data_IF_311725314039
#
_entry.id   IF_311725314039
#
_cell.length_a   1.000
_cell.length_b   1.000
_cell.length_c   1.000
_cell.angle_alpha   90.00
_cell.angle_beta   90.00
_cell.angle_gamma   90.00
#
_symmetry.space_group_name_H-M   'P 1'
#
loop_
_entity.id
_entity.type
_entity.pdbx_description
1 polymer ?
#
# COMPACT_ATOMS: atom_id res chain seq x y z
N UNK A 1 -25.29 -5.92 11.09
CA UNK A 1 -24.23 -5.84 10.24
C UNK A 1 -23.72 -7.26 10.44
N UNK A 2 -23.72 -8.15 8.87
CA UNK A 2 -23.60 -9.92 9.18
C UNK A 2 -21.97 -9.95 8.47
N UNK A 3 -21.46 -11.00 9.45
CA UNK A 3 -20.08 -11.40 9.13
C UNK A 3 -19.47 -11.53 7.82
N UNK A 4 -21.11 -11.89 6.80
CA UNK A 4 -20.77 -12.11 5.00
C UNK A 4 -20.54 -10.63 4.79
N UNK A 5 -21.47 -9.27 5.39
CA UNK A 5 -21.10 -8.11 5.18
C UNK A 5 -20.21 -7.53 5.08
N UNK A 6 -18.96 -7.75 6.10
CA UNK A 6 -17.79 -7.45 6.66
C UNK A 6 -16.73 -8.03 6.10
N UNK A 7 -16.85 -8.91 5.70
CA UNK A 7 -16.12 -9.71 5.01
C UNK A 7 -15.91 -8.97 3.31
N UNK A 8 -17.11 -8.87 2.88
CA UNK A 8 -17.03 -8.30 1.68
C UNK A 8 -16.32 -7.20 1.66
N UNK A 9 -17.01 -5.70 2.67
CA UNK A 9 -16.14 -4.79 3.15
C UNK A 9 -15.02 -4.76 3.16
N UNK A 10 -14.26 -5.68 3.94
CA UNK A 10 -12.41 -5.97 3.79
C UNK A 10 -12.19 -6.06 2.26
N UNK A 11 -12.62 -6.82 1.85
CA UNK A 11 -12.09 -7.61 0.09
C UNK A 11 -12.40 -6.34 -0.86
N UNK A 12 -13.29 -5.50 -0.37
CA UNK A 12 -13.18 -4.02 -1.21
C UNK A 12 -12.02 -3.08 -1.23
N UNK A 13 -11.85 -3.09 0.16
CA UNK A 13 -10.67 -2.16 0.70
C UNK A 13 -9.31 -2.98 0.93
N UNK A 14 -9.08 -4.64 -0.10
CA UNK A 14 -7.67 -5.05 0.01
C UNK A 14 -6.44 -4.59 -0.73
N UNK A 15 -6.98 -3.86 -1.86
CA UNK A 15 -5.53 -3.09 -2.31
C UNK A 15 -4.99 -2.12 -1.59
N UNK A 16 -6.07 -1.15 -0.77
CA UNK A 16 -5.48 -0.57 -0.25
C UNK A 16 -4.54 -0.76 0.93
N UNK A 17 -5.30 -1.98 1.82
CA UNK A 17 -4.51 -3.02 2.87
C UNK A 17 -3.11 -3.04 2.71
N UNK A 18 -3.28 -3.70 1.58
CA UNK A 18 -2.15 -4.49 1.18
C UNK A 18 -0.82 -3.36 0.63
N UNK A 19 -1.15 -2.32 0.26
CA UNK A 19 -0.47 -1.17 -0.32
C UNK A 19 0.29 -0.53 1.07
N UNK A 20 -0.68 -0.40 2.01
CA UNK A 20 -0.34 -0.22 3.30
C UNK A 20 0.42 -0.93 4.13
N UNK A 21 0.00 -2.17 4.01
CA UNK A 21 0.67 -3.30 5.11
C UNK A 21 1.47 -3.53 5.23
N UNK A 22 1.72 -4.01 3.36
CA UNK A 22 3.10 -4.73 2.75
C UNK A 22 4.28 -4.08 1.63
N UNK A 23 3.30 -3.04 0.96
CA UNK A 23 3.98 -2.68 0.11
C UNK A 23 4.64 -1.36 0.16
N UNK A 24 4.08 -0.35 0.84
CA UNK A 24 4.96 0.59 1.74
C UNK A 24 6.62 -0.05 3.15
N UNK A 25 5.83 -0.66 3.66
CA UNK A 25 7.23 -1.22 4.20
C UNK A 25 8.40 -1.65 3.14
N UNK A 26 7.46 -2.72 2.06
CA UNK A 26 9.11 -2.91 1.21
C UNK A 26 9.22 -2.33 0.25
N UNK A 27 8.78 -0.71 -0.10
CA UNK A 27 9.24 -0.26 -0.56
C UNK A 27 10.38 0.37 0.08
N UNK A 28 10.20 1.07 1.52
CA UNK A 28 11.33 1.99 2.75
C UNK A 28 12.65 0.80 2.83
N UNK A 29 11.91 -0.74 2.67
CA UNK A 29 13.21 -1.33 3.54
C UNK A 29 14.17 -1.66 1.97
N UNK A 30 13.45 -1.37 0.84
CA UNK A 30 14.42 -1.77 0.06
C UNK A 30 15.59 -0.79 -0.65
N UNK A 31 14.90 1.10 0.26
CA UNK A 31 15.62 2.26 -0.23
C UNK A 31 16.55 1.82 0.97
N UNK A 32 16.21 1.42 1.93
CA UNK A 32 17.20 1.43 2.84
C UNK A 32 18.64 0.18 2.62
N UNK A 33 17.95 -0.72 2.55
CA UNK A 33 18.57 -2.01 1.61
C UNK A 33 20.07 -1.57 0.63
N UNK A 34 19.13 -0.34 -0.22
CA UNK A 34 20.60 0.01 -1.36
C UNK A 34 21.33 1.44 -1.12
N UNK A 35 20.95 1.72 0.39
CA UNK A 35 21.37 2.91 0.40
C UNK A 35 20.89 4.27 0.08
N UNK A 36 20.09 4.22 -0.13
CA UNK A 36 19.18 5.72 -0.87
C UNK A 36 18.16 6.00 0.26
N UNK A 37 18.78 7.54 0.90
CA UNK A 37 18.26 8.36 1.70
C UNK A 37 16.92 9.19 0.84
N UNK A 38 16.08 9.16 0.89
CA UNK A 38 14.90 10.44 0.42
C UNK A 38 14.89 11.39 1.83
N UNK A 39 14.79 12.36 1.07
CA UNK A 39 14.22 13.76 2.09
C UNK A 39 12.81 13.33 2.35
N UNK A 40 12.44 13.52 4.15
CA UNK A 40 11.35 13.18 5.07
C UNK A 40 11.41 11.86 4.88
N UNK A 41 12.10 10.90 4.46
CA UNK A 41 12.50 9.42 5.32
C UNK A 41 11.77 8.45 4.89
N UNK A 42 12.52 7.34 4.47
CA UNK A 42 12.36 6.04 3.45
C UNK A 42 11.06 5.22 4.12
N UNK A 43 10.32 5.72 4.81
CA UNK A 43 8.73 5.44 5.38
C UNK A 43 7.88 6.50 4.53
N UNK A 44 7.75 7.35 4.67
CA UNK A 44 7.38 8.92 4.42
C UNK A 44 7.06 8.29 2.45
N UNK A 45 8.17 8.48 2.08
CA UNK A 45 8.57 8.14 0.87
C UNK A 45 7.76 6.80 0.48
N UNK A 46 7.52 5.64 0.97
CA UNK A 46 7.17 4.14 0.66
C UNK A 46 5.71 4.46 0.56
N UNK A 47 5.19 4.53 2.07
CA UNK A 47 3.80 5.40 2.11
C UNK A 47 3.30 6.00 0.71
N UNK A 48 3.63 6.83 0.34
CA UNK A 48 3.12 8.04 -0.55
C UNK A 48 2.83 6.63 -1.65
N UNK A 49 4.11 6.57 -2.15
CA UNK A 49 4.51 5.46 -3.28
C UNK A 49 3.19 4.26 -3.66
N UNK A 50 3.06 3.91 -2.17
CA UNK A 50 2.23 2.47 -2.16
C UNK A 50 0.90 3.22 -2.10
N UNK A 51 0.62 4.13 -1.45
CA UNK A 51 -1.21 4.95 -1.17
C UNK A 51 -1.34 5.23 -2.89
N UNK A 52 -0.63 5.57 -3.06
CA UNK A 52 -0.07 6.16 -4.68
C UNK A 52 -1.20 5.00 -5.83
N UNK A 53 -0.37 3.80 -5.91
CA UNK A 53 -0.45 2.93 -6.60
C UNK A 53 -1.33 1.76 -5.44
N UNK A 54 -1.92 1.92 -4.59
CA UNK A 54 -2.93 1.01 -3.91
C UNK A 54 -4.53 1.84 -4.63
N UNK A 55 -4.17 3.28 -4.46
CA UNK A 55 -5.48 3.97 -5.33
C UNK A 55 -5.27 3.68 -6.40
N UNK A 56 -4.82 3.35 -7.13
CA UNK A 56 -4.92 2.92 -8.66
C UNK A 56 -5.34 1.27 -8.76
N UNK A 57 -5.08 1.08 -7.80
CA UNK A 57 -5.36 -0.43 -7.69
C UNK A 57 -6.64 -0.86 -7.86
N UNK A 58 -7.00 -0.21 -6.63
CA UNK A 58 -8.53 0.29 -5.95
C UNK A 58 -9.34 0.68 -7.28
N UNK A 59 -9.10 1.01 -7.26
CA UNK A 59 -10.20 1.99 -9.02
C UNK A 59 -9.86 1.63 -10.19
N UNK A 60 -9.06 0.89 -10.33
CA UNK A 60 -9.19 -0.11 -11.83
C UNK A 60 -9.27 -1.22 -11.65
N UNK A 61 -9.25 -1.62 -10.62
CA UNK A 61 -9.10 -3.04 -10.70
C UNK A 61 -8.37 -3.89 -10.54
N UNK A 62 -6.84 -3.47 -10.75
CA UNK A 62 -5.74 -4.23 -11.05
C UNK A 62 -4.40 -3.30 -10.85
N UNK A 63 -3.62 -3.83 -11.17
CA UNK A 63 -1.89 -3.01 -10.56
C UNK A 63 -1.62 -2.22 -11.95
N UNK A 64 -1.83 -2.86 -12.67
CA UNK A 64 -1.06 -2.13 -14.19
C UNK A 64 -2.38 -2.36 -15.06
#
# INVERSE_FOLDING_TARGET
MSIASLMAAVAKLLPLIFAVGFLAPLISQSLTAIGWSVPFGNLSFGLAVAIGWGLIAQFKGRWI
#
